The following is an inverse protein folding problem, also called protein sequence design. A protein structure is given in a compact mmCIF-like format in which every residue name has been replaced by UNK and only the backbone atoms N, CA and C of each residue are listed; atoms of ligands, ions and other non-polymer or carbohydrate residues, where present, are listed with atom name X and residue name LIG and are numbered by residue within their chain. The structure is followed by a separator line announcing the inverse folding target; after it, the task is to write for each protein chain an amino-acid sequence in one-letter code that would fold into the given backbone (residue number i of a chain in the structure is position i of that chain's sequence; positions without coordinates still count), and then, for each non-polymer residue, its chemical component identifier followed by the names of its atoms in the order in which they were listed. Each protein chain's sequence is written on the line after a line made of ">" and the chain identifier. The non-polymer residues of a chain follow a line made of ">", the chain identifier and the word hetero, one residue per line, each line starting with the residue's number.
data_IF_325583557834
#
_entry.id   IF_325583557834
#
_cell.length_a   1.000
_cell.length_b   1.000
_cell.length_c   1.000
_cell.angle_alpha   90.00
_cell.angle_beta   90.00
_cell.angle_gamma   90.00
#
_symmetry.space_group_name_H-M   'P 1'
#
loop_
_entity.id
_entity.type
_entity.pdbx_description
1 polymer ?
#
# COMPACT_ATOMS: atom_id res chain seq x y z
N UNK A 1 -7.79 -11.09 -13.03
CA UNK A 1 -6.74 -10.70 -12.05
C UNK A 1 -6.03 -11.96 -11.62
N UNK A 2 -5.20 -12.13 -10.74
CA UNK A 2 -3.99 -12.90 -9.93
C UNK A 2 -4.68 -12.85 -8.48
N UNK A 3 -3.98 -13.73 -7.93
CA UNK A 3 -4.35 -13.68 -6.10
C UNK A 3 -3.23 -14.34 -5.96
N UNK A 4 -2.77 -14.00 -4.52
CA UNK A 4 -2.00 -14.51 -3.71
C UNK A 4 -2.28 -14.86 -2.31
N UNK A 5 -1.76 -16.13 -1.60
CA UNK A 5 -1.74 -16.23 -0.17
C UNK A 5 -1.52 -15.38 0.80
N UNK A 6 -1.88 -14.61 1.28
CA UNK A 6 -1.15 -13.63 2.30
C UNK A 6 -0.33 -14.38 3.72
N UNK A 7 0.80 -14.53 3.74
CA UNK A 7 1.36 -15.69 4.65
C UNK A 7 1.10 -16.99 4.93
N UNK A 8 0.64 -17.34 5.84
CA UNK A 8 0.50 -18.48 6.58
C UNK A 8 -1.01 -18.96 6.67
N UNK A 9 -1.67 -17.86 6.29
CA UNK A 9 -3.60 -17.24 6.48
C UNK A 9 -3.67 -18.64 5.78
N UNK A 10 -5.30 -18.63 5.62
CA UNK A 10 -5.95 -19.01 4.52
C UNK A 10 -6.89 -17.94 3.59
N UNK A 11 -5.89 -16.93 3.73
CA UNK A 11 -6.81 -15.54 3.20
C UNK A 11 -5.81 -15.43 1.70
N UNK A 12 -6.43 -15.08 0.72
CA UNK A 12 -6.18 -14.79 -0.51
C UNK A 12 -6.43 -13.50 -1.37
N UNK A 13 -5.44 -12.34 -1.23
CA UNK A 13 -5.89 -11.27 -1.66
C UNK A 13 -5.34 -11.22 -3.32
N UNK A 14 -5.86 -9.78 -3.90
CA UNK A 14 -5.68 -9.76 -5.29
C UNK A 14 -4.10 -8.96 -5.25
N UNK A 15 -3.21 -9.60 -6.08
CA UNK A 15 -2.32 -9.04 -6.77
C UNK A 15 -2.30 -8.02 -6.26
N UNK A 16 -2.95 -6.75 -7.06
CA UNK A 16 -3.36 -5.49 -6.80
C UNK A 16 -4.42 -4.95 -6.38
N UNK A 17 -3.90 -4.41 -4.93
CA UNK A 17 -4.97 -4.03 -3.89
C UNK A 17 -5.20 -2.76 -3.96
N UNK A 18 -6.52 -2.31 -4.00
CA UNK A 18 -7.25 -1.13 -3.28
C UNK A 18 -7.06 0.08 -2.80
N UNK A 19 -6.05 1.04 -2.85
CA UNK A 19 -5.55 1.82 -1.59
C UNK A 19 -6.54 2.41 -1.23
N UNK A 20 -7.01 3.17 -0.36
CA UNK A 20 -8.09 3.67 -0.08
C UNK A 20 -7.53 5.22 0.62
N UNK A 21 -6.73 5.00 0.97
CA UNK A 21 -5.71 6.49 1.54
C UNK A 21 -6.65 8.30 0.91
N UNK A 22 -6.83 7.97 -0.57
CA UNK A 22 -7.19 9.16 -1.24
C UNK A 22 -8.37 9.37 -1.07
N UNK A 23 -9.71 8.48 -0.74
CA UNK A 23 -10.81 8.52 -0.09
C UNK A 23 -11.31 9.39 0.97
N UNK A 24 -10.31 8.97 1.94
CA UNK A 24 -10.65 10.01 2.94
C UNK A 24 -10.47 11.57 3.09
N UNK A 25 -9.70 12.16 1.91
CA UNK A 25 -9.89 13.41 2.12
C UNK A 25 -8.46 13.94 2.37
N UNK A 26 -8.42 15.21 2.67
CA UNK A 26 -7.64 15.75 3.62
C UNK A 26 -7.60 15.20 4.95
N UNK A 27 -6.08 15.26 5.74
CA UNK A 27 -5.97 14.62 6.67
C UNK A 27 -5.89 15.69 7.69
N UNK A 28 -6.64 15.86 8.89
CA UNK A 28 -6.49 17.02 9.87
C UNK A 28 -5.66 16.33 10.70
N UNK A 29 -4.81 15.38 10.73
CA UNK A 29 -3.51 14.94 11.63
C UNK A 29 -2.14 15.58 10.87
N UNK A 30 -2.12 16.01 9.69
CA UNK A 30 -1.14 16.33 8.53
C UNK A 30 -0.98 17.84 8.56
N UNK A 31 -1.85 19.12 9.56
CA UNK A 31 -1.69 19.81 9.50
C UNK A 31 -2.10 20.69 7.98
N UNK A 32 -2.99 20.14 7.54
CA UNK A 32 -3.58 20.42 6.20
C UNK A 32 -2.65 20.46 4.68
N UNK A 33 -1.87 19.65 4.86
CA UNK A 33 -1.09 19.36 3.66
C UNK A 33 -1.02 18.36 2.77
N UNK A 34 -1.89 17.25 3.25
CA UNK A 34 -2.32 16.31 2.81
C UNK A 34 -3.64 16.69 1.97
N UNK A 35 -4.02 17.44 0.97
CA UNK A 35 -5.04 17.53 0.59
C UNK A 35 -5.56 16.75 -0.63
N UNK A 36 -6.16 15.89 -0.57
CA UNK A 36 -6.51 14.89 -1.46
C UNK A 36 -7.92 15.48 -1.77
N UNK A 37 -8.57 16.26 -2.87
CA UNK A 37 -10.05 16.87 -3.31
C UNK A 37 -10.90 15.52 -2.62
N UNK A 38 -12.08 16.38 -1.81
CA UNK A 38 -12.78 15.92 -1.37
C UNK A 38 -13.95 15.54 -2.37
N UNK A 39 -14.07 14.31 -2.88
CA UNK A 39 -14.85 14.41 -4.08
C UNK A 39 -16.34 13.61 -3.42
N UNK A 40 -17.37 13.75 -3.89
CA UNK A 40 -18.81 13.44 -3.63
C UNK A 40 -18.43 12.12 -2.76
N UNK A 41 -18.98 11.37 -1.79
CA UNK A 41 -18.86 10.22 -1.04
C UNK A 41 -19.40 9.17 -2.26
N UNK A 42 -20.62 9.56 -2.57
CA UNK A 42 -20.95 8.27 -3.31
C UNK A 42 -20.44 7.53 -5.02
N UNK A 43 -19.36 8.82 -5.07
CA UNK A 43 -18.62 8.69 -6.59
C UNK A 43 -17.30 7.33 -5.99
N UNK A 44 -16.95 8.03 -4.95
CA UNK A 44 -15.85 6.84 -4.08
C UNK A 44 -16.41 5.45 -4.19
N UNK A 45 -17.52 5.70 -3.75
CA UNK A 45 -18.21 4.49 -2.66
C UNK A 45 -19.07 3.46 -4.45
N UNK A 46 -18.97 4.47 -5.78
CA UNK A 46 -19.31 4.05 -6.95
C UNK A 46 -17.82 2.87 -7.96
N UNK A 47 -16.90 4.01 -7.63
CA UNK A 47 -15.63 2.95 -7.65
C UNK A 47 -14.87 2.02 -6.91
N UNK A 48 -15.14 1.83 -5.90
CA UNK A 48 -14.92 0.79 -5.10
C UNK A 48 -15.75 -0.38 -4.70
N UNK A 49 -17.04 0.00 -5.64
CA UNK A 49 -18.02 -1.38 -6.36
C UNK A 49 -17.34 -2.19 -7.59
N UNK A 50 -17.18 -0.88 -8.53
CA UNK A 50 -16.51 -1.31 -9.46
C UNK A 50 -15.36 -2.10 -9.47
N UNK A 51 -14.65 -1.40 -8.69
CA UNK A 51 -12.84 -1.95 -8.43
C UNK A 51 -12.97 -3.64 -7.94
N UNK A 52 -14.12 -4.05 -6.99
CA UNK A 52 -14.82 -5.23 -6.72
C UNK A 52 -15.22 -6.18 -8.33
N UNK A 53 -15.49 -5.61 -8.81
CA UNK A 53 -16.38 -6.17 -9.74
C UNK A 53 -15.15 -6.21 -10.86
N UNK A 54 -14.27 -5.71 -11.16
CA UNK A 54 -13.23 -6.20 -11.87
C UNK A 54 -12.23 -6.74 -11.42
N UNK A 55 -12.48 -7.52 -9.59
CA UNK A 55 -11.86 -8.47 -9.35
C UNK A 55 -10.89 -7.89 -8.25
N UNK A 56 -11.05 -6.88 -7.97
CA UNK A 56 -9.97 -6.28 -6.77
C UNK A 56 -10.90 -6.92 -5.20
N UNK A 57 -10.22 -7.67 -5.16
CA UNK A 57 -10.64 -8.51 -3.65
C UNK A 57 -10.28 -8.16 -2.11
N UNK A 58 -8.65 -7.21 -2.60
CA UNK A 58 -8.43 -6.69 -1.07
C UNK A 58 -7.86 -5.05 -1.09
N UNK A 59 -8.95 -4.25 -0.43
CA UNK A 59 -8.81 -2.76 0.08
C UNK A 59 -8.28 -2.93 1.20
N UNK A 60 -7.30 -1.95 1.10
CA UNK A 60 -6.05 -1.19 2.41
C UNK A 60 -6.81 0.26 2.49
N UNK A 61 -7.00 0.24 3.77
CA UNK A 61 -7.67 1.76 4.36
C UNK A 61 -6.96 1.77 6.01
N UNK A 62 -7.11 2.90 6.72
CA UNK A 62 -6.63 3.30 8.28
C UNK A 62 -7.32 4.14 9.01
N UNK A 63 -7.04 3.80 10.16
CA UNK A 63 -8.01 4.69 11.20
C UNK A 63 -7.73 6.32 10.50
N UNK A 64 -6.45 6.27 10.61
CA UNK A 64 -5.93 7.84 10.60
C UNK A 64 -6.85 8.15 8.74
N UNK A 65 -7.16 7.56 8.16
CA UNK A 65 -7.22 7.95 6.79
C UNK A 65 -8.30 9.29 6.69
N UNK A 66 -8.69 10.54 6.13
CA UNK A 66 -9.42 11.29 6.87
C UNK A 66 -10.33 11.37 8.16
N UNK A 67 -9.59 10.76 8.70
CA UNK A 67 -10.14 10.67 10.56
C UNK A 67 -11.40 9.42 10.49
N UNK A 68 -10.68 8.34 9.66
CA UNK A 68 -12.23 7.37 9.78
C UNK A 68 -13.02 7.71 8.45
N UNK A 69 -13.07 8.59 7.78
CA UNK A 69 -14.15 8.57 6.69
C UNK A 69 -13.44 7.90 5.72
N UNK A 70 -12.20 7.21 5.43
CA UNK A 70 -12.27 6.28 4.44
C UNK A 70 -12.53 4.72 4.70
N UNK A 71 -12.77 4.32 6.14
CA UNK A 71 -13.17 3.69 6.71
C UNK A 71 -14.74 3.36 6.21
N UNK A 72 -15.45 4.56 6.44
CA UNK A 72 -16.65 4.77 6.55
C UNK A 72 -17.06 4.32 5.08
N UNK A 73 -16.34 4.75 3.82
CA UNK A 73 -16.78 4.91 2.42
C UNK A 73 -16.35 3.39 2.23
N UNK A 74 -15.66 3.02 2.93
CA UNK A 74 -15.17 1.78 2.19
C UNK A 74 -15.97 0.56 2.81
N UNK A 75 -16.77 0.43 3.98
CA UNK A 75 -17.61 -0.44 4.89
C UNK A 75 -18.89 -0.13 3.92
N UNK A 76 -19.16 1.18 3.57
CA UNK A 76 -20.46 1.61 2.76
C UNK A 76 -20.74 0.81 1.45
N UNK A 77 -19.50 1.14 0.37
CA UNK A 77 -19.13 0.16 -0.93
C UNK A 77 -19.26 -1.71 -0.75
N UNK A 78 -18.71 -1.90 0.22
CA UNK A 78 -18.38 -3.54 0.36
C UNK A 78 -19.13 -3.90 1.07
N UNK A 79 -20.10 -3.51 1.78
CA UNK A 79 -21.52 -4.53 3.27
C UNK A 79 -22.28 -5.04 2.16
N UNK A 80 -22.34 -5.36 1.02
CA UNK A 80 -22.97 -6.63 0.31
C UNK A 80 -22.31 -7.55 0.36
N UNK A 81 -20.71 -7.36 -0.06
CA UNK A 81 -20.15 -8.28 -0.65
C UNK A 81 -18.76 -8.58 0.00
N UNK A 82 -19.11 -8.17 1.82
CA UNK A 82 -17.99 -7.83 2.65
C UNK A 82 -17.19 -9.68 2.82
N UNK A 83 -17.87 -10.64 2.85
CA UNK A 83 -17.37 -12.22 2.63
C UNK A 83 -16.51 -12.44 1.99
N UNK A 84 -16.30 -11.61 0.96
CA UNK A 84 -15.92 -11.81 -0.52
C UNK A 84 -14.52 -10.78 -0.76
N UNK A 85 -14.42 -10.31 0.15
CA UNK A 85 -13.40 -9.26 0.34
C UNK A 85 -12.47 -9.22 1.32
N UNK A 86 -10.76 -8.83 1.40
CA UNK A 86 -10.16 -8.73 2.28
C UNK A 86 -9.78 -7.05 2.61
N UNK A 87 -10.81 -7.07 3.50
CA UNK A 87 -10.47 -5.61 4.60
C UNK A 87 -9.12 -5.62 5.38
N UNK A 88 -8.11 -4.75 4.77
CA UNK A 88 -7.15 -3.66 6.11
C UNK A 88 -7.23 -2.81 6.42
N UNK A 89 -6.81 -2.68 7.68
CA UNK A 89 -6.87 -1.33 8.09
C UNK A 89 -5.53 -1.24 9.15
N UNK A 90 -5.82 0.11 9.62
CA UNK A 90 -4.63 -0.06 10.39
C UNK A 90 -5.09 0.82 11.82
N UNK A 91 -3.99 0.48 12.85
CA UNK A 91 -4.34 1.05 14.22
C UNK A 91 -2.75 2.30 14.07
N UNK A 92 -3.52 3.22 15.02
CA UNK A 92 -1.80 4.75 14.59
C UNK A 92 -0.73 4.02 15.57
N UNK A 93 0.20 4.62 15.55
CA UNK A 93 1.30 4.61 16.62
C UNK A 93 0.59 5.17 17.93
N UNK A 94 -0.17 6.20 18.02
CA UNK A 94 -0.73 6.15 19.57
C UNK A 94 -1.90 5.89 19.92
N UNK A 95 -2.63 4.92 19.51
CA UNK A 95 -3.05 3.55 20.85
C UNK A 95 -2.40 2.63 20.04
N UNK A 96 -1.37 1.63 20.08
CA UNK A 96 -0.80 1.15 20.31
C UNK A 96 -0.63 0.47 22.22
N UNK A 97 -1.31 1.13 22.94
CA UNK A 97 -1.36 0.77 24.35
C UNK A 97 -2.33 -0.59 24.30
N UNK A 98 -2.57 -1.83 24.86
CA UNK A 98 -3.38 -2.89 24.35
C UNK A 98 -5.13 -2.24 24.86
N UNK A 99 -5.60 -1.42 25.88
CA UNK A 99 -6.93 -0.64 25.60
C UNK A 99 -7.02 -0.01 24.23
N UNK A 100 -6.27 1.08 24.08
CA UNK A 100 -6.53 1.75 23.30
C UNK A 100 -6.35 1.16 21.68
N UNK A 101 -5.82 -0.10 20.53
CA UNK A 101 -5.44 -1.18 20.35
C UNK A 101 -7.33 -1.43 19.75
N UNK A 102 -7.99 -1.82 21.26
CA UNK A 102 -8.91 -2.18 21.13
C UNK A 102 -10.13 -1.66 20.80
N UNK A 103 -9.78 -0.36 21.69
CA UNK A 103 -11.04 0.80 21.66
C UNK A 103 -10.79 1.44 19.96
N UNK A 104 -9.67 1.28 19.29
CA UNK A 104 -9.70 1.95 18.30
C UNK A 104 -9.93 0.69 16.68
N UNK A 105 -9.85 -0.26 17.47
CA UNK A 105 -10.60 -1.58 16.44
C UNK A 105 -11.58 -1.97 16.76
N UNK A 106 -12.75 -1.27 17.51
CA UNK A 106 -14.01 -1.46 17.82
C UNK A 106 -14.64 -0.27 17.09
N UNK A 107 -13.88 0.98 16.73
CA UNK A 107 -14.30 2.00 15.85
C UNK A 107 -14.15 2.04 14.52
N UNK A 108 -13.01 1.07 14.09
CA UNK A 108 -12.52 0.69 12.98
C UNK A 108 -13.49 0.41 12.15
N UNK A 109 -14.14 -1.08 12.92
CA UNK A 109 -15.24 -2.10 12.91
C UNK A 109 -16.35 -1.25 12.29
N UNK A 110 -16.99 -0.35 13.47
CA UNK A 110 -18.18 0.41 13.32
C UNK A 110 -18.00 1.22 11.94
N UNK A 111 -16.58 2.04 11.88
CA UNK A 111 -16.80 2.50 10.33
C UNK A 111 -16.86 1.79 9.17
N UNK A 112 -16.24 0.62 9.25
CA UNK A 112 -16.36 -0.59 8.00
C UNK A 112 -17.51 -1.68 7.98
N UNK A 113 -18.67 -0.51 9.29
CA UNK A 113 -19.90 -2.04 9.28
C UNK A 113 -19.45 -3.42 9.06
N UNK A 114 -18.82 -3.83 10.04
CA UNK A 114 -18.20 -5.20 9.87
C UNK A 114 -18.12 -5.82 11.97
N UNK A 115 -18.13 -7.08 11.71
CA UNK A 115 -17.78 -7.73 12.62
C UNK A 115 -16.78 -8.65 13.29
N UNK A 116 -15.87 -8.46 11.58
CA UNK A 116 -13.91 -8.70 12.06
C UNK A 116 -13.44 -7.83 11.14
N UNK A 117 -11.86 -8.07 11.15
CA UNK A 117 -11.07 -7.41 10.27
C UNK A 117 -10.46 -8.72 9.36
N UNK A 118 -9.76 -8.73 8.28
CA UNK A 118 -9.30 -9.55 7.73
C UNK A 118 -7.83 -9.32 7.83
N UNK A 119 -6.77 -8.83 7.80
CA UNK A 119 -5.68 -7.46 8.18
C UNK A 119 -5.52 -6.12 9.02
N UNK A 120 -5.12 -6.45 10.36
CA UNK A 120 -5.00 -5.54 11.03
C UNK A 120 -3.71 -5.24 11.47
N UNK A 121 -2.99 -3.97 10.84
CA UNK A 121 -1.85 -3.52 10.95
C UNK A 121 -1.11 -2.82 11.98
N UNK A 122 -0.14 -2.95 12.55
CA UNK A 122 0.25 -1.70 13.11
C UNK A 122 0.45 -0.58 12.10
N UNK A 123 0.03 0.94 12.23
CA UNK A 123 0.88 1.42 10.81
C UNK A 123 1.62 2.14 10.83
N UNK A 124 2.37 2.38 12.44
CA UNK A 124 4.25 2.75 12.62
C UNK A 124 4.40 2.24 13.88
N UNK A 125 5.30 1.59 13.98
CA UNK A 125 6.29 1.59 15.81
C UNK A 125 5.92 2.89 15.97
N UNK A 126 5.58 2.74 17.68
CA UNK A 126 6.10 3.76 18.53
C UNK A 126 7.23 3.63 19.29
N UNK A 127 7.84 5.20 19.41
CA UNK A 127 9.18 4.83 20.36
C UNK A 127 8.76 5.25 21.67
N UNK A 128 7.54 5.48 22.40
CA UNK A 128 6.94 5.38 23.53
C UNK A 128 6.48 3.90 24.12
N UNK A 129 5.90 3.01 23.54
CA UNK A 129 4.90 2.30 23.59
C UNK A 129 5.76 0.54 22.83
N UNK A 130 6.26 -0.36 23.85
CA UNK A 130 6.86 -1.81 23.52
C UNK A 130 6.08 -1.91 22.65
N UNK A 131 6.93 -2.98 21.40
CA UNK A 131 5.82 -3.54 20.77
C UNK A 131 5.47 -4.75 20.90
N UNK A 132 6.14 -5.25 22.69
CA UNK A 132 5.52 -6.77 23.24
C UNK A 132 4.40 -6.27 23.69
N UNK A 133 4.08 -5.29 23.92
CA UNK A 133 2.65 -4.67 24.46
C UNK A 133 1.63 -4.64 23.49
N UNK A 134 2.09 -4.05 22.23
CA UNK A 134 0.97 -4.21 21.13
C UNK A 134 0.99 -5.56 20.51
N UNK A 135 2.04 -5.99 20.19
CA UNK A 135 1.66 -7.57 19.47
C UNK A 135 1.20 -8.35 20.36
N UNK A 136 1.19 -8.36 21.83
CA UNK A 136 0.55 -9.16 22.56
C UNK A 136 -0.81 -9.33 22.49
N UNK A 137 -1.40 -7.65 22.69
CA UNK A 137 -2.72 -7.37 22.50
C UNK A 137 -3.34 -7.90 20.91
N UNK A 138 -2.33 -7.44 19.73
CA UNK A 138 -2.67 -8.11 18.50
C UNK A 138 -3.02 -10.32 18.30
N UNK A 139 -2.44 -10.26 19.03
CA UNK A 139 -2.12 -12.17 19.46
C UNK A 139 -3.68 -12.15 20.23
N UNK A 140 -4.06 -12.08 20.88
CA UNK A 140 -5.51 -12.00 21.55
C UNK A 140 -6.37 -11.74 20.56
N UNK A 141 -6.49 -10.67 19.96
CA UNK A 141 -7.31 -10.40 19.42
C UNK A 141 -7.44 -11.36 17.85
N UNK A 142 -6.57 -11.66 17.87
CA UNK A 142 -6.40 -12.99 16.84
C UNK A 142 -6.69 -14.20 17.46
N UNK A 143 -6.74 -14.70 18.41
CA UNK A 143 -7.10 -16.09 19.00
C UNK A 143 -8.69 -15.34 19.25
N UNK A 144 -9.29 -14.54 19.34
CA UNK A 144 -10.68 -14.06 20.13
C UNK A 144 -11.23 -14.56 18.11
N UNK A 145 -10.77 -14.26 17.45
CA UNK A 145 -10.95 -14.25 16.42
C UNK A 145 -11.21 -13.07 15.65
N UNK A 146 -11.32 -11.90 16.04
CA UNK A 146 -11.83 -10.35 15.85
C UNK A 146 -11.10 -10.03 14.89
N UNK A 147 -9.64 -10.36 14.53
CA UNK A 147 -8.71 -9.54 13.36
C UNK A 147 -8.69 -11.48 13.15
N UNK A 148 -8.26 -11.70 11.54
CA UNK A 148 -7.43 -12.99 10.58
C UNK A 148 -6.33 -12.99 10.75
N UNK A 149 -5.54 -11.60 10.35
CA UNK A 149 -4.62 -11.91 10.58
C UNK A 149 -3.72 -10.28 10.71
N UNK A 150 -2.46 -10.85 11.78
CA UNK A 150 -1.74 -9.30 12.08
C UNK A 150 -0.41 -9.23 10.94
N UNK A 151 -0.76 -7.55 10.79
CA UNK A 151 0.08 -6.91 9.92
C UNK A 151 1.27 -5.99 10.69
N UNK A 152 2.25 -5.35 10.01
CA UNK A 152 2.87 -4.40 10.83
C UNK A 152 3.35 -3.30 9.76
N UNK A 153 3.34 -1.81 9.80
CA UNK A 153 3.74 -1.09 8.15
C UNK A 153 4.62 -0.45 8.91
N UNK A 154 6.24 0.09 8.20
CA UNK A 154 6.77 0.98 8.59
C UNK A 154 7.75 0.56 9.56
N UNK A 155 7.71 -0.85 9.70
CA UNK A 155 8.38 -1.49 10.64
C UNK A 155 10.32 -1.71 10.02
N UNK A 156 11.61 -1.80 10.35
CA UNK A 156 12.88 -2.41 10.09
C UNK A 156 12.52 -3.45 10.18
N UNK A 157 13.71 -4.25 9.88
CA UNK A 157 14.15 -5.08 10.22
C UNK A 157 14.22 -6.25 11.59
N UNK A 158 14.87 -5.32 11.89
CA UNK A 158 14.74 -5.26 13.78
C UNK A 158 13.45 -5.37 14.56
N UNK A 159 13.04 -4.41 13.97
CA UNK A 159 11.44 -4.40 14.83
C UNK A 159 10.45 -5.36 14.31
N UNK A 160 10.81 -6.01 13.09
CA UNK A 160 9.89 -6.89 12.63
C UNK A 160 10.19 -8.29 13.20
N UNK A 161 12.00 -8.54 13.08
CA UNK A 161 12.17 -9.12 14.56
C UNK A 161 11.74 -9.21 16.13
N UNK A 162 11.68 -8.75 16.03
CA UNK A 162 11.44 -8.22 17.76
C UNK A 162 9.76 -8.72 17.81
N UNK A 163 8.54 -7.87 16.93
CA UNK A 163 7.66 -7.94 16.91
C UNK A 163 7.30 -9.81 16.84
N UNK A 164 7.81 -10.36 15.67
CA UNK A 164 8.01 -11.91 15.79
C UNK A 164 8.09 -13.04 16.79
N UNK A 165 8.73 -12.26 18.07
CA UNK A 165 9.40 -12.94 19.39
C UNK A 165 7.64 -13.17 20.01
N UNK A 166 7.27 -11.65 20.05
CA UNK A 166 5.46 -11.60 20.75
C UNK A 166 4.44 -12.30 20.11
N UNK A 167 4.30 -12.73 18.82
CA UNK A 167 3.16 -13.09 18.09
C UNK A 167 3.45 -12.65 16.47
N UNK A 168 2.84 -13.72 15.88
CA UNK A 168 3.27 -14.17 14.49
C UNK A 168 2.58 -12.84 13.63
N UNK A 169 3.74 -11.97 12.84
CA UNK A 169 3.13 -11.38 11.77
C UNK A 169 2.75 -12.06 10.51
N UNK A 170 1.68 -11.74 9.76
CA UNK A 170 1.62 -12.53 8.80
C UNK A 170 1.84 -11.68 7.35
N UNK A 171 1.59 -10.42 7.46
CA UNK A 171 1.87 -9.35 6.67
C UNK A 171 3.15 -8.29 7.27
N UNK A 172 3.74 -7.71 5.99
CA UNK A 172 4.62 -6.64 6.11
C UNK A 172 3.96 -5.23 5.25
N UNK A 173 3.47 -4.24 5.65
CA UNK A 173 3.18 -3.55 4.27
C UNK A 173 4.73 -1.84 4.31
N UNK A 174 5.63 -2.19 3.77
CA UNK A 174 6.88 -0.80 3.55
C UNK A 174 6.12 -0.41 2.08
N UNK A 175 7.08 1.12 2.27
CA UNK A 175 7.17 1.91 1.15
C UNK A 175 8.09 0.94 0.10
N UNK A 176 7.77 0.39 -0.83
CA UNK A 176 8.52 -0.40 -2.35
C UNK A 176 8.35 -0.03 -3.90
N UNK A 177 8.66 0.42 -4.42
CA UNK A 177 8.76 1.23 -5.95
C UNK A 177 10.11 1.48 -6.46
N UNK A 178 10.33 1.45 -7.76
CA UNK A 178 11.67 1.42 -8.51
C UNK A 178 12.50 2.91 -7.85
N UNK A 179 12.13 3.30 -7.29
CA UNK A 179 12.49 4.79 -6.47
C UNK A 179 12.68 4.63 -4.74
N UNK A 180 12.75 3.57 -4.53
CA UNK A 180 12.35 2.80 -3.30
C UNK A 180 12.53 1.83 -3.17
N UNK A 181 14.09 0.99 -2.61
CA UNK A 181 14.55 -0.14 -2.65
C UNK A 181 14.97 -0.85 -1.48
N UNK A 182 15.15 -0.38 -0.70
CA UNK A 182 16.12 -0.45 0.75
C UNK A 182 15.30 -2.04 1.32
N UNK A 183 14.23 -2.18 1.15
CA UNK A 183 13.64 -3.51 1.47
C UNK A 183 14.32 -4.64 1.33
N UNK A 184 14.83 -4.82 -0.21
CA UNK A 184 15.96 -5.55 -1.01
C UNK A 184 17.49 -6.00 -0.05
N UNK A 185 17.51 -5.71 0.84
CA UNK A 185 19.25 -5.52 1.34
C UNK A 185 18.98 -6.90 2.44
N UNK A 186 17.88 -6.70 3.07
CA UNK A 186 17.80 -8.07 3.91
C UNK A 186 16.06 -8.14 4.29
N UNK A 187 15.72 -7.21 4.47
CA UNK A 187 13.91 -7.48 4.94
C UNK A 187 13.63 -8.38 3.80
N UNK A 188 13.39 -8.43 2.79
CA UNK A 188 12.57 -9.23 1.74
C UNK A 188 13.09 -10.88 2.17
N UNK A 189 14.54 -10.80 2.56
CA UNK A 189 14.61 -12.15 1.98
C UNK A 189 14.33 -12.49 3.67
N UNK A 190 14.56 -11.96 4.39
CA UNK A 190 13.44 -12.41 6.03
C UNK A 190 12.03 -12.70 5.64
N UNK A 191 11.32 -12.01 4.92
CA UNK A 191 9.86 -12.08 4.90
C UNK A 191 9.78 -13.72 3.83
N UNK A 192 10.91 -13.45 2.67
CA UNK A 192 10.58 -14.78 1.97
C UNK A 192 10.74 -16.23 2.95
N UNK A 193 11.95 -16.03 4.27
CA UNK A 193 12.22 -17.11 5.18
C UNK A 193 10.81 -17.33 6.13
N UNK A 194 10.58 -16.38 6.49
CA UNK A 194 9.45 -16.68 7.20
C UNK A 194 7.68 -16.73 6.63
N UNK A 195 7.89 -16.91 5.89
CA UNK A 195 6.62 -16.82 4.72
C UNK A 195 5.34 -15.97 5.34
N UNK A 196 6.45 -14.46 5.26
CA UNK A 196 5.39 -12.85 5.51
C UNK A 196 4.89 -12.55 4.42
N UNK A 197 4.27 -12.02 4.43
CA UNK A 197 3.21 -11.26 2.74
C UNK A 197 4.26 -9.70 2.88
N UNK A 198 4.60 -9.65 1.50
CA UNK A 198 4.80 -8.27 1.42
C UNK A 198 3.76 -7.32 0.67
N UNK A 199 3.21 -6.20 1.79
CA UNK A 199 2.56 -5.69 0.75
C UNK A 199 2.94 -4.15 0.72
N UNK A 200 3.06 -3.71 -0.51
CA UNK A 200 3.75 -2.86 -1.29
C UNK A 200 3.01 -1.55 -0.92
N UNK A 201 3.61 -0.09 -0.23
CA UNK A 201 2.24 1.22 -0.74
C UNK A 201 3.42 1.81 -1.54
N UNK A 202 2.44 2.84 -2.09
CA UNK A 202 3.34 4.34 -3.03
C UNK A 202 3.66 3.72 -4.38
N UNK A 203 3.25 2.48 -5.14
CA UNK A 203 3.75 1.83 -5.73
C UNK A 203 4.05 2.28 -7.46
N UNK A 204 3.53 3.73 -7.16
CA UNK A 204 4.32 4.72 -8.43
C UNK A 204 4.85 5.87 -8.23
N UNK A 205 5.71 5.59 -6.87
CA UNK A 205 6.50 7.16 -6.00
C UNK A 205 5.69 8.27 -5.92
N UNK A 206 4.03 8.05 -5.40
CA UNK A 206 3.40 9.51 -5.55
C UNK A 206 3.27 10.09 -7.02
N UNK A 207 3.36 9.39 -7.84
CA UNK A 207 2.67 9.91 -9.33
C UNK A 207 4.50 10.31 -10.04
N UNK A 208 5.52 10.18 -9.77
CA UNK A 208 7.11 9.90 -10.33
C UNK A 208 6.73 9.10 -11.56
N UNK A 209 6.70 7.87 -10.95
CA UNK A 209 6.50 6.93 -12.07
C UNK A 209 5.44 7.00 -13.20
N UNK A 210 4.70 7.97 -13.17
CA UNK A 210 3.51 8.10 -14.21
C UNK A 210 4.15 8.89 -15.06
N UNK A 211 5.23 9.52 -15.19
CA UNK A 211 6.05 10.37 -15.88
C UNK A 211 4.82 11.96 -15.81
N UNK A 212 4.37 12.38 -15.02
CA UNK A 212 3.70 13.37 -15.37
C UNK A 212 4.09 14.52 -14.71
N UNK A 213 5.27 14.65 -14.31
CA UNK A 213 5.88 15.85 -13.32
C UNK A 213 6.90 16.11 -14.55
N UNK A 214 7.51 15.29 -15.73
CA UNK A 214 8.49 15.34 -16.63
C UNK A 214 7.45 15.87 -18.02
N UNK A 215 6.17 15.98 -17.82
CA UNK A 215 5.16 16.47 -18.87
C UNK A 215 5.33 17.84 -18.70
N UNK A 216 5.97 18.43 -17.58
CA UNK A 216 6.03 19.69 -16.93
C UNK A 216 4.56 20.31 -15.92
N UNK A 217 4.32 18.94 -15.25
CA UNK A 217 3.47 19.09 -14.15
C UNK A 217 3.83 19.90 -12.90
N UNK A 218 3.76 20.97 -12.59
CA UNK A 218 3.97 21.59 -11.34
C UNK A 218 4.35 20.95 -9.96
N UNK A 219 4.75 20.81 -9.26
CA UNK A 219 4.43 19.94 -7.57
C UNK A 219 3.71 20.89 -6.79
N UNK A 220 2.47 21.33 -6.50
CA UNK A 220 2.05 22.03 -5.76
C UNK A 220 1.48 21.97 -4.37
N UNK A 221 1.51 20.85 -4.16
CA UNK A 221 0.88 19.98 -3.24
C UNK A 221 2.07 19.78 -2.13
N UNK A 222 1.96 19.05 -0.87
CA UNK A 222 2.31 18.14 0.09
C UNK A 222 4.13 17.44 -0.46
N UNK A 223 4.03 16.92 -1.64
CA UNK A 223 5.29 15.99 -2.22
C UNK A 223 6.16 17.58 -2.59
N UNK A 224 5.59 19.19 -2.67
CA UNK A 224 7.16 19.56 -2.61
C UNK A 224 8.31 19.78 -1.60
N UNK A 225 7.66 19.40 -0.22
CA UNK A 225 8.69 19.02 0.68
C UNK A 225 9.39 18.31 0.43
N UNK A 226 9.01 16.91 -0.09
CA UNK A 226 9.69 15.77 -0.21
C UNK A 226 10.78 15.72 -0.96
N UNK A 227 12.18 15.38 -0.84
CA UNK A 227 13.31 15.40 -1.59
C UNK A 227 13.33 14.89 -2.84
N UNK A 228 12.56 13.80 -3.26
CA UNK A 228 12.60 13.15 -4.20
C UNK A 228 11.50 14.16 -5.15
N UNK A 229 11.03 14.96 -4.89
CA UNK A 229 10.21 16.30 -5.70
C UNK A 229 10.92 17.48 -5.74
N UNK A 230 12.20 17.77 -5.22
CA UNK A 230 12.94 18.77 -5.75
C UNK A 230 13.18 18.78 -7.14
N UNK A 231 13.39 19.77 -8.03
CA UNK A 231 13.55 19.99 -8.87
C UNK A 231 15.00 18.93 -9.39
N UNK A 232 15.82 19.42 -8.90
CA UNK A 232 17.13 18.42 -8.81
C UNK A 232 16.88 17.13 -8.92
N UNK A 233 16.23 16.70 -7.89
CA UNK A 233 16.15 15.07 -7.76
C UNK A 233 14.92 14.26 -9.14
N UNK A 234 13.96 15.02 -9.18
CA UNK A 234 13.02 15.16 -10.40
C UNK A 234 14.08 14.81 -11.61
N UNK A 235 14.92 15.96 -11.99
CA UNK A 235 16.06 15.45 -13.22
C UNK A 235 16.51 14.67 -13.48
N UNK A 236 17.18 13.55 -11.97
CA UNK A 236 17.94 12.85 -12.27
C UNK A 236 17.22 11.33 -12.03
N UNK A 237 15.81 11.44 -12.11
CA UNK A 237 14.64 10.47 -12.72
C UNK A 237 14.61 10.09 -14.03
N UNK A 238 15.11 11.28 -15.30
CA UNK A 238 14.38 11.63 -16.48
C UNK A 238 15.00 10.20 -17.25
N UNK A 239 16.33 9.47 -17.28
CA UNK A 239 16.69 8.91 -18.02
C UNK A 239 15.70 7.23 -17.87
N UNK A 240 15.17 7.16 -16.00
CA UNK A 240 14.26 6.14 -15.72
C UNK A 240 12.68 6.30 -16.63
N UNK A 241 12.36 7.34 -16.54
CA UNK A 241 10.81 7.86 -16.89
C UNK A 241 11.54 7.36 -18.52
N UNK A 242 12.04 8.04 -19.18
CA UNK A 242 12.40 7.99 -20.57
C UNK A 242 12.18 6.36 -21.07
N UNK A 243 13.35 5.36 -20.59
CA UNK A 243 12.78 3.92 -20.22
C UNK A 243 11.64 3.14 -20.20
N UNK A 244 11.05 3.81 -19.24
CA UNK A 244 9.07 3.16 -19.28
C UNK A 244 8.75 3.85 -20.29
N UNK A 245 8.93 5.12 -21.02
CA UNK A 245 8.15 5.62 -21.52
C UNK A 245 8.24 4.49 -23.22
N UNK A 246 9.63 4.35 -23.39
CA UNK A 246 9.90 3.30 -24.48
C UNK A 246 9.27 2.07 -24.32
N UNK A 247 9.45 1.26 -22.88
CA UNK A 247 9.13 -0.35 -23.24
C UNK A 247 7.41 0.33 -23.48
N UNK A 248 6.61 1.00 -22.57
CA UNK A 248 5.30 1.55 -22.17
C UNK A 248 4.35 1.69 -23.84
N UNK A 249 4.95 2.23 -24.90
CA UNK A 249 5.08 2.78 -26.10
C UNK A 249 5.31 1.37 -27.08
N UNK A 250 6.35 0.30 -27.04
CA UNK A 250 6.41 -1.08 -27.50
C UNK A 250 5.50 -2.21 -27.17
N UNK A 251 4.87 -1.94 -25.73
CA UNK A 251 3.86 -2.74 -25.03
C UNK A 251 2.24 -1.82 -25.66
N UNK A 252 2.10 -1.11 -25.87
CA UNK A 252 0.82 -0.20 -25.87
C UNK A 252 -0.15 0.02 -24.73
N UNK A 253 1.25 -0.04 -23.80
CA UNK A 253 0.69 0.65 -22.30
C UNK A 253 0.69 1.98 -21.53
N UNK A 254 0.84 2.31 -20.37
CA UNK A 254 0.79 3.46 -19.81
C UNK A 254 2.40 3.24 -18.80
N UNK A 255 3.05 4.21 -18.56
CA UNK A 255 4.10 4.22 -17.78
C UNK A 255 3.75 3.48 -16.57
N UNK A 256 2.92 4.01 -15.73
CA UNK A 256 2.25 2.99 -14.69
C UNK A 256 1.60 1.76 -14.48
N UNK A 257 1.56 1.28 -15.55
CA UNK A 257 1.39 -0.18 -16.02
C UNK A 257 2.76 -0.27 -16.03
N UNK A 258 3.36 -0.14 -16.62
CA UNK A 258 5.01 -0.87 -16.88
C UNK A 258 5.64 -0.93 -15.76
N UNK A 259 5.75 0.35 -14.53
CA UNK A 259 6.19 0.24 -12.79
C UNK A 259 5.31 -0.49 -12.31
N UNK A 260 3.93 -0.72 -12.25
CA UNK A 260 3.42 -1.82 -11.54
C UNK A 260 3.80 -3.54 -11.44
N UNK A 261 3.94 -3.89 -13.31
CA UNK A 261 4.26 -4.75 -13.88
C UNK A 261 5.72 -5.47 -13.08
N UNK A 262 6.49 -3.97 -13.20
CA UNK A 262 7.77 -4.52 -12.75
C UNK A 262 7.75 -4.90 -11.06
N UNK A 263 7.08 -4.08 -10.26
CA UNK A 263 7.17 -4.07 -9.20
C UNK A 263 6.38 -5.97 -8.68
N UNK A 264 5.25 -5.87 -9.68
CA UNK A 264 4.24 -7.40 -9.52
C UNK A 264 5.28 -8.33 -10.25
N UNK A 265 6.97 -8.10 -10.83
CA UNK A 265 7.31 -9.42 -10.82
C UNK A 265 8.54 -9.91 -10.32
N UNK A 266 8.67 -8.50 -9.08
CA UNK A 266 9.34 -8.92 -7.94
C UNK A 266 9.20 -10.37 -6.78
N UNK A 267 10.22 -10.60 -7.03
CA UNK A 267 9.97 -12.14 -6.09
C UNK A 267 9.84 -11.90 -4.68
N UNK A 268 9.10 -12.51 -4.00
CA UNK A 268 8.02 -11.56 -2.41
C UNK A 268 7.43 -10.75 -2.57
N UNK A 269 7.00 -10.39 -3.52
CA UNK A 269 5.60 -9.41 -3.27
C UNK A 269 4.93 -10.17 -3.34
N UNK A 270 3.73 -9.47 -2.28
CA UNK A 270 2.32 -10.62 -2.08
C UNK A 270 1.35 -9.34 -3.29
N UNK A 271 1.24 -8.13 -3.03
CA UNK A 271 0.32 -7.35 -3.45
C UNK A 271 0.73 -5.88 -3.94
N UNK A 272 0.88 -5.49 -4.65
CA UNK A 272 0.84 -3.73 -4.75
C UNK A 272 -0.37 -3.17 -4.31
N UNK A 273 -0.06 -2.47 -3.40
CA UNK A 273 -1.31 -1.23 -2.90
C UNK A 273 -1.03 0.20 -4.00
N UNK A 274 -2.12 0.32 -4.58
CA UNK A 274 -2.31 1.19 -5.84
C UNK A 274 -3.69 1.69 -5.33
N UNK A 275 -3.73 3.23 -5.05
CA UNK A 275 -4.92 4.00 -4.43
C UNK A 275 -5.19 4.91 -5.91
N UNK A 276 -6.36 5.47 -5.80
CA UNK A 276 -6.40 6.54 -6.72
C UNK A 276 -8.29 6.71 -6.94
N UNK A 277 -8.72 8.00 -6.64
CA UNK A 277 -10.06 8.71 -7.18
C UNK A 277 -10.33 8.74 -8.45
N UNK A 278 -9.50 8.13 -9.21
CA UNK A 278 -9.68 8.72 -10.92
C UNK A 278 -10.29 7.15 -11.30
N UNK A 279 -11.23 6.73 -11.78
CA UNK A 279 -12.12 5.45 -12.64
C UNK A 279 -11.21 4.92 -13.18
N UNK A 280 -10.68 5.63 -14.26
CA UNK A 280 -9.95 5.20 -15.75
C UNK A 280 -8.49 4.92 -15.27
N UNK A 281 -7.81 5.87 -14.51
CA UNK A 281 -6.45 5.39 -13.83
C UNK A 281 -6.40 3.93 -12.94
N UNK A 282 -7.37 3.39 -12.03
CA UNK A 282 -8.03 2.52 -11.62
C UNK A 282 -7.68 1.25 -12.66
N UNK A 283 -8.53 1.31 -12.97
CA UNK A 283 -9.16 0.44 -14.66
C UNK A 283 -7.48 0.16 -14.91
N UNK A 284 -7.05 0.82 -15.80
CA UNK A 284 -5.75 0.87 -16.49
C UNK A 284 -4.46 0.48 -15.56
N UNK A 285 -4.66 0.91 -14.31
CA UNK A 285 -3.77 0.19 -13.12
C UNK A 285 -4.04 -1.70 -13.43
N UNK A 286 -4.98 -1.74 -13.25
CA UNK A 286 -5.63 -3.08 -12.90
C UNK A 286 -4.90 -4.14 -14.14
N UNK A 287 -4.53 -3.33 -15.16
CA UNK A 287 -4.51 -4.56 -16.10
C UNK A 287 -2.86 -4.47 -16.21
N UNK A 288 -1.90 -3.78 -15.28
CA UNK A 288 -0.70 -4.36 -15.09
C UNK A 288 -0.09 -5.50 -15.01
N UNK A 289 -1.34 -6.22 -14.10
CA UNK A 289 -0.92 -7.93 -14.23
C UNK A 289 -1.10 -8.78 -15.57
N UNK A 290 -1.39 -8.38 -16.68
CA UNK A 290 -1.21 -9.02 -17.88
C UNK A 290 -0.35 -8.42 -18.68
N UNK A 291 0.50 -7.31 -18.30
CA UNK A 291 1.60 -7.17 -18.95
C UNK A 291 2.82 -8.07 -18.01
N UNK A 292 3.39 -8.93 -19.58
CA UNK A 292 4.79 -9.27 -19.06
C UNK A 292 5.79 -8.72 -19.60
N UNK A 293 6.77 -8.31 -19.17
CA UNK A 293 8.26 -7.54 -19.08
C UNK A 293 9.12 -8.93 -19.45
N UNK A 294 9.98 -8.74 -20.44
CA UNK A 294 11.16 -9.50 -21.23
C UNK A 294 11.93 -9.50 -19.71
N UNK A 295 12.61 -10.46 -19.65
CA UNK A 295 13.62 -10.67 -19.00
C UNK A 295 14.81 -9.49 -18.94
N UNK A 296 15.21 -9.23 -20.61
CA UNK A 296 15.66 -7.63 -20.90
C UNK A 296 15.59 -6.74 -19.96
N UNK A 297 13.74 -5.96 -20.59
CA UNK A 297 13.37 -5.22 -20.15
C UNK A 297 12.89 -4.42 -18.51
N UNK A 298 12.93 -6.72 -17.75
CA UNK A 298 13.31 -6.48 -16.33
C UNK A 298 14.21 -5.54 -16.20
N UNK A 299 15.61 -6.28 -16.86
CA UNK A 299 16.92 -6.14 -16.42
C UNK A 299 17.49 -4.63 -16.26
N UNK A 300 17.17 -3.92 -17.46
CA UNK A 300 17.24 -2.60 -18.00
C UNK A 300 16.68 -2.01 -16.79
N UNK A 301 15.56 -1.94 -16.38
CA UNK A 301 14.64 -1.47 -15.28
C UNK A 301 15.13 -1.40 -14.03
N UNK A 302 15.94 -2.13 -13.73
CA UNK A 302 16.62 -3.05 -12.50
C UNK A 302 17.55 -2.30 -12.41
N UNK A 303 18.77 -2.37 -13.35
CA UNK A 303 19.94 -1.70 -13.39
C UNK A 303 19.88 0.14 -13.29
N UNK A 304 18.67 0.70 -14.29
CA UNK A 304 18.80 2.23 -14.09
C UNK A 304 17.72 2.45 -12.88
N UNK A 305 17.20 1.99 -12.43
CA UNK A 305 16.57 2.16 -11.22
C UNK A 305 17.57 2.13 -9.81
N UNK A 306 18.71 1.04 -9.97
CA UNK A 306 19.67 1.40 -8.97
C UNK A 306 19.82 2.30 -9.10
N UNK A 307 20.89 2.61 -10.42
CA UNK A 307 21.72 3.57 -10.86
C UNK A 307 20.72 5.44 -10.60
N UNK A 308 19.64 5.33 -10.65
CA UNK A 308 18.90 6.25 -10.37
C UNK A 308 19.04 6.48 -8.95
N UNK A 309 18.92 5.69 -8.14
CA UNK A 309 18.98 5.77 -6.41
C UNK A 309 19.96 6.05 -6.28
N UNK A 310 21.47 5.64 -6.63
CA UNK A 310 22.63 6.15 -6.10
C UNK A 310 23.19 7.70 -6.52
N UNK A 311 22.40 7.98 -7.43
CA UNK A 311 22.21 9.45 -7.84
C UNK A 311 21.42 10.22 -6.86
N UNK A 312 20.19 9.76 -6.15
CA UNK A 312 19.46 11.00 -5.54
C UNK A 312 20.29 10.78 -4.22
N UNK A 313 20.20 12.36 -3.93
CA UNK A 313 20.10 12.96 -1.87
C UNK A 313 19.21 12.76 -1.21
#
# INVERSE_FOLDING_TARGET
>A
MKYAKLGRTDIEVSRITYGAMELGGGNAFSGGLTRWELKPEEDNIRLLRQAFEHGASSFDTAELYGAGRSEFIVGKALANVRKQCVIATKVSAHHLRPKDIRTALWQSMFRLNTDYIDLYYIHTPSNDIPIEESMGELSKLKEEGVIRAIGVSNFSLAQLKEAMQYGRVDAIQPEYHMLQRSIEDELLDYCLQNDISIMSYNSLAKGILTGIFHKGKEVTDFRKERPLFQSENLRKTEDLIRLLEEIAAAKGATLSQIAISWLLGRKGLTSAIVGTQNEKHFFENLHSIDIELTEEEATKLDVLSKQTLKNLD
#
